data_IF_153785593756
#
_entry.id   IF_153785593756
#
_cell.length_a   1.000
_cell.length_b   1.000
_cell.length_c   1.000
_cell.angle_alpha   90.00
_cell.angle_beta   90.00
_cell.angle_gamma   90.00
#
_symmetry.space_group_name_H-M   'P 1'
#
loop_
_entity.id
_entity.type
_entity.pdbx_description
1 polymer ?
#
# COMPACT_ATOMS: atom_id res chain seq x y z
N UNK A 1 16.89 -32.22 28.62
CA UNK A 1 16.22 -30.96 27.38
C UNK A 1 17.20 -29.30 27.86
N UNK A 2 17.60 -29.31 26.85
CA UNK A 2 18.35 -28.00 26.93
C UNK A 2 17.29 -26.78 26.29
N UNK A 3 17.29 -25.68 27.72
CA UNK A 3 16.12 -24.29 27.06
C UNK A 3 16.96 -23.51 26.51
N UNK A 4 16.89 -23.26 25.19
CA UNK A 4 17.44 -22.44 24.51
C UNK A 4 17.25 -20.89 24.77
N UNK A 5 18.56 -20.19 25.32
CA UNK A 5 18.84 -19.09 26.06
C UNK A 5 18.96 -18.07 24.76
N UNK A 6 18.52 -16.65 24.83
CA UNK A 6 18.31 -15.82 24.45
C UNK A 6 19.11 -15.03 23.10
N UNK A 7 20.19 -15.90 23.15
CA UNK A 7 21.70 -15.21 21.69
C UNK A 7 21.18 -16.28 20.80
N UNK A 8 20.47 -17.55 20.79
CA UNK A 8 20.30 -17.93 19.26
C UNK A 8 19.18 -17.41 18.36
N UNK A 9 18.57 -16.15 18.56
CA UNK A 9 17.56 -15.28 18.35
C UNK A 9 17.84 -14.08 16.94
N UNK A 10 19.51 -14.55 16.89
CA UNK A 10 20.36 -13.11 15.80
C UNK A 10 19.89 -13.66 14.32
N UNK A 11 19.10 -14.80 14.29
CA UNK A 11 19.05 -15.56 12.60
C UNK A 11 17.81 -14.95 12.26
N UNK A 12 16.45 -14.45 12.71
CA UNK A 12 15.24 -13.97 12.06
C UNK A 12 15.61 -12.77 12.25
N UNK A 13 15.99 -12.60 10.81
CA UNK A 13 15.74 -11.10 10.16
C UNK A 13 14.13 -10.78 10.36
N UNK A 14 13.56 -10.15 10.91
CA UNK A 14 12.26 -9.73 11.37
C UNK A 14 11.78 -9.33 10.50
N UNK A 15 11.25 -9.94 9.54
CA UNK A 15 10.59 -9.91 8.41
C UNK A 15 9.42 -8.56 8.78
N UNK A 16 9.81 -7.65 8.49
CA UNK A 16 8.75 -6.67 8.74
C UNK A 16 7.61 -6.94 8.03
N UNK A 17 7.06 -7.78 8.21
CA UNK A 17 5.21 -7.88 7.24
C UNK A 17 4.68 -6.53 7.61
N UNK A 18 4.56 -5.80 7.04
CA UNK A 18 4.09 -4.42 7.25
C UNK A 18 2.03 -4.94 7.02
N UNK A 19 1.56 -5.49 7.74
CA UNK A 19 0.33 -5.82 7.81
C UNK A 19 -0.51 -4.60 7.00
N UNK A 20 -0.81 -5.26 5.79
CA UNK A 20 -2.02 -4.57 5.22
C UNK A 20 -1.55 -3.23 5.44
N UNK A 21 -1.57 -2.17 4.58
CA UNK A 21 -1.44 -0.56 4.34
C UNK A 21 -2.52 -0.23 3.31
N UNK A 22 -3.76 -0.87 3.87
CA UNK A 22 -5.40 0.31 2.91
C UNK A 22 -4.92 1.61 3.77
N UNK A 23 -5.12 3.12 2.80
CA UNK A 23 -4.98 3.62 3.53
C UNK A 23 -5.59 5.09 2.96
N UNK A 24 -5.96 5.81 3.51
CA UNK A 24 -6.96 6.91 2.96
C UNK A 24 -5.39 8.37 3.30
N UNK A 25 -5.45 9.09 2.09
CA UNK A 25 -4.12 9.84 2.07
C UNK A 25 -2.65 9.08 1.91
N UNK A 26 -1.82 9.97 2.29
CA UNK A 26 -0.46 8.72 2.76
C UNK A 26 0.36 9.18 1.18
N UNK A 27 1.61 8.12 1.61
CA UNK A 27 2.56 8.04 0.62
C UNK A 27 2.06 6.61 0.02
N UNK A 28 1.77 6.80 -1.46
CA UNK A 28 1.68 5.50 -2.36
C UNK A 28 2.70 4.46 -2.10
N UNK A 29 2.28 2.96 -1.34
CA UNK A 29 3.36 2.25 -1.85
C UNK A 29 2.93 1.12 -3.14
N UNK A 30 4.31 1.77 -3.69
CA UNK A 30 4.08 0.37 -5.05
C UNK A 30 4.86 -0.65 -5.11
N UNK A 31 4.69 -1.78 -5.93
CA UNK A 31 5.02 -2.73 -6.09
C UNK A 31 6.15 -2.91 -7.35
N UNK A 32 5.68 -1.71 -8.29
CA UNK A 32 6.44 -1.86 -9.62
C UNK A 32 6.54 -0.29 -9.85
N UNK A 33 7.29 -0.21 -10.70
CA UNK A 33 7.38 1.70 -10.95
C UNK A 33 6.68 2.45 -10.77
N UNK A 34 6.62 3.39 -9.76
CA UNK A 34 5.55 4.48 -8.99
C UNK A 34 4.91 5.36 -10.32
N UNK A 35 3.70 5.63 -10.63
CA UNK A 35 3.18 5.96 -11.19
C UNK A 35 2.03 7.20 -10.67
N UNK A 36 1.82 8.45 -11.01
CA UNK A 36 1.09 9.47 -10.96
C UNK A 36 1.42 10.17 -9.49
N UNK A 37 2.97 10.48 -9.62
CA UNK A 37 3.40 10.79 -8.03
C UNK A 37 2.85 12.32 -7.33
N UNK A 38 2.77 12.87 -8.53
CA UNK A 38 2.25 14.41 -8.62
C UNK A 38 0.55 14.42 -7.93
N UNK A 39 0.01 13.24 -7.95
CA UNK A 39 -0.90 13.48 -7.24
C UNK A 39 -1.47 12.89 -6.36
N UNK A 40 -2.63 13.11 -5.29
CA UNK A 40 -2.87 12.85 -4.49
C UNK A 40 -2.91 11.18 -4.21
N UNK A 41 -2.88 10.47 -3.59
CA UNK A 41 -3.19 9.04 -3.00
C UNK A 41 -4.26 8.95 -2.02
N UNK A 42 -5.56 9.06 -3.21
CA UNK A 42 -6.85 9.07 -1.98
C UNK A 42 -7.05 7.94 -1.11
N UNK A 43 -7.21 6.59 -1.98
CA UNK A 43 -7.03 5.84 -1.17
C UNK A 43 -6.18 4.61 -1.84
N UNK A 44 -5.84 3.88 -0.93
CA UNK A 44 -5.11 2.87 -1.30
C UNK A 44 -5.62 1.61 -0.68
N UNK A 45 -5.92 0.22 -1.66
CA UNK A 45 -6.22 -0.88 -0.97
C UNK A 45 -5.13 -2.35 -1.58
N UNK A 46 -4.82 -2.87 -0.27
CA UNK A 46 -4.12 -3.72 -0.26
C UNK A 46 -4.46 -5.46 -0.46
N UNK A 47 -4.20 -6.76 -1.14
CA UNK A 47 -4.42 -7.49 -0.98
C UNK A 47 -3.92 -8.61 0.09
N UNK A 48 -3.41 -7.94 0.79
CA UNK A 48 -2.57 -8.58 1.70
C UNK A 48 -3.17 -9.71 3.04
N UNK A 49 -4.73 -8.64 3.12
CA UNK A 49 -5.62 -8.78 4.22
C UNK A 49 -6.69 -10.03 3.52
N UNK A 50 -6.46 -10.31 2.32
CA UNK A 50 -7.58 -11.43 1.65
C UNK A 50 -8.64 -10.84 1.04
N UNK A 51 -8.69 -9.30 1.08
CA UNK A 51 -9.47 -8.57 -0.43
C UNK A 51 -8.54 -9.03 -1.94
N UNK A 52 -9.45 -9.29 -2.61
CA UNK A 52 -8.91 -9.98 -4.25
C UNK A 52 -9.66 -8.71 -4.76
N UNK A 53 -8.28 -8.25 -5.52
CA UNK A 53 -8.34 -6.88 -6.50
C UNK A 53 -8.00 -7.31 -7.92
N UNK A 54 -8.55 -8.77 -8.15
CA UNK A 54 -8.36 -9.45 -9.48
C UNK A 54 -6.71 -9.52 -9.32
N UNK A 55 -6.33 -9.56 -10.51
CA UNK A 55 -4.88 -10.41 -10.59
C UNK A 55 -3.53 -9.34 -9.95
N UNK A 56 -4.30 -7.82 -9.32
CA UNK A 56 -3.38 -6.82 -8.43
C UNK A 56 -3.34 -7.16 -7.29
N UNK A 57 -1.96 -6.84 -6.74
CA UNK A 57 -1.65 -6.74 -5.41
C UNK A 57 -2.14 -5.20 -4.68
N UNK A 58 -2.08 -4.18 -5.23
CA UNK A 58 -2.51 -3.15 -4.48
C UNK A 58 -3.52 -2.67 -5.75
N UNK A 59 -4.36 -1.58 -5.55
CA UNK A 59 -4.92 -0.79 -6.16
C UNK A 59 -4.78 0.79 -5.76
N UNK A 60 -5.17 2.06 -6.17
CA UNK A 60 -4.46 3.29 -6.12
C UNK A 60 -6.10 4.08 -6.54
N UNK A 61 -6.28 5.10 -5.91
CA UNK A 61 -7.13 6.04 -6.32
C UNK A 61 -6.64 7.05 -6.33
N UNK A 62 -5.93 7.93 -6.88
CA UNK A 62 -5.18 8.80 -7.53
C UNK A 62 -6.71 9.97 -7.81
N UNK A 63 -6.40 11.56 -6.90
CA UNK A 63 -6.58 12.82 -7.46
C UNK A 63 -6.05 13.98 -7.30
N UNK A 64 -5.99 14.60 -8.69
CA UNK A 64 -5.29 15.74 -8.61
C UNK A 64 -5.56 17.07 -7.54
N UNK A 65 -4.54 17.50 -6.36
CA UNK A 65 -4.70 18.48 -5.81
C UNK A 65 -5.95 19.33 -5.64
N UNK A 66 -5.92 20.07 -7.06
CA UNK A 66 -6.67 20.89 -7.20
C UNK A 66 -8.59 20.45 -7.12
N UNK A 67 -8.26 19.06 -7.81
CA UNK A 67 -9.85 18.31 -8.26
C UNK A 67 -10.10 18.19 -6.86
N UNK A 68 -9.24 17.66 -5.36
CA UNK A 68 -9.93 17.24 -4.33
C UNK A 68 -10.26 18.90 -3.64
N UNK A 69 -9.40 19.85 -3.72
CA UNK A 69 -9.80 20.99 -2.97
C UNK A 69 -10.83 21.49 -3.39
N UNK A 70 -11.55 21.45 -4.58
CA UNK A 70 -12.91 21.51 -5.33
C UNK A 70 -13.59 21.18 -5.25
N UNK A 71 -13.87 19.65 -4.37
CA UNK A 71 -14.46 18.28 -4.36
C UNK A 71 -15.13 18.01 -5.68
N UNK A 72 -14.18 17.90 -6.66
CA UNK A 72 -14.63 17.77 -8.07
C UNK A 72 -13.85 15.96 -8.44
N UNK A 73 -14.39 14.69 -8.18
CA UNK A 73 -14.16 13.35 -7.98
C UNK A 73 -14.51 12.97 -9.65
N UNK A 74 -15.00 13.63 -10.48
CA UNK A 74 -15.09 12.71 -11.97
C UNK A 74 -13.61 12.79 -12.37
N UNK A 75 -12.60 13.34 -12.06
CA UNK A 75 -11.16 12.89 -12.79
C UNK A 75 -10.90 11.78 -11.87
N UNK A 76 -11.15 11.35 -10.55
CA UNK A 76 -10.31 10.23 -10.14
C UNK A 76 -9.14 9.38 -10.43
N UNK A 77 -8.65 8.56 -10.82
CA UNK A 77 -7.37 7.74 -11.35
C UNK A 77 -7.53 6.91 -10.67
N UNK A 78 -7.96 5.87 -11.05
CA UNK A 78 -8.17 4.40 -10.83
C UNK A 78 -6.76 3.40 -11.33
N UNK A 79 -5.65 2.79 -10.64
CA UNK A 79 -4.62 2.52 -10.71
C UNK A 79 -4.17 1.18 -10.42
N UNK A 80 -4.46 0.29 -10.66
CA UNK A 80 -3.94 -1.27 -10.37
C UNK A 80 -2.59 -1.74 -10.86
N UNK A 81 -1.77 -1.88 -9.77
CA UNK A 81 -0.36 -2.51 -9.14
C UNK A 81 -0.22 -3.42 -9.36
N UNK A 82 0.49 -4.45 -10.16
CA UNK A 82 0.40 -5.77 -10.01
C UNK A 82 2.17 -5.78 -10.71
#
# INVERSE_FOLDING_TARGET
MEVPTAKNLIGIKAAYKVKSKHTIGGKPRFIQTPYHQDCVNFIQFDSEDGLMIGECEIMHIFIKKEDLEELNFEKVIFYFDN
#
